data_IF_862478338103
#
_entry.id   IF_862478338103
#
_cell.length_a   1.000
_cell.length_b   1.000
_cell.length_c   1.000
_cell.angle_alpha   90.00
_cell.angle_beta   90.00
_cell.angle_gamma   90.00
#
_symmetry.space_group_name_H-M   'P 1'
#
loop_
_entity.id
_entity.type
_entity.pdbx_description
1 polymer ?
#
# COMPACT_ATOMS: atom_id res chain seq x y z
N UNK A 1 28.22 10.64 -22.14
CA UNK A 1 27.52 9.52 -22.54
C UNK A 1 28.45 8.79 -22.59
N UNK A 2 27.41 7.97 -21.43
CA UNK A 2 27.96 6.40 -21.41
C UNK A 2 28.45 5.11 -22.17
N UNK A 3 29.59 4.84 -22.32
CA UNK A 3 28.91 3.12 -23.43
C UNK A 3 27.98 2.22 -22.46
N UNK A 4 27.48 2.02 -23.20
CA UNK A 4 26.83 0.81 -23.50
C UNK A 4 26.44 -0.08 -24.07
N UNK A 5 27.58 -0.38 -24.81
CA UNK A 5 27.80 -1.56 -25.75
C UNK A 5 27.95 -2.90 -24.47
N UNK A 6 27.46 -3.88 -25.36
CA UNK A 6 27.50 -5.31 -25.19
C UNK A 6 28.30 -5.75 -23.83
N UNK A 7 29.74 -5.47 -24.16
CA UNK A 7 30.98 -5.77 -23.36
C UNK A 7 30.56 -4.97 -21.99
N UNK A 8 30.28 -3.30 -22.36
CA UNK A 8 30.49 -2.59 -21.13
C UNK A 8 29.34 -3.25 -19.97
N UNK A 9 28.04 -3.58 -20.51
CA UNK A 9 27.00 -3.96 -19.93
C UNK A 9 27.16 -5.53 -19.28
N UNK A 10 27.61 -5.96 -19.73
CA UNK A 10 28.25 -7.62 -19.32
C UNK A 10 29.44 -7.51 -18.01
N UNK A 11 30.07 -6.42 -18.39
CA UNK A 11 31.34 -6.23 -17.20
C UNK A 11 30.39 -5.51 -15.99
N UNK A 12 29.20 -4.89 -16.44
CA UNK A 12 28.23 -4.03 -15.40
C UNK A 12 27.93 -5.56 -14.45
N UNK A 13 27.22 -6.38 -15.45
CA UNK A 13 26.19 -7.17 -15.00
C UNK A 13 27.21 -8.29 -14.00
N UNK A 14 27.99 -8.37 -14.28
CA UNK A 14 28.86 -9.25 -13.68
C UNK A 14 29.45 -9.02 -12.48
N UNK A 15 29.69 -7.63 -12.08
CA UNK A 15 29.77 -6.97 -10.97
C UNK A 15 28.58 -7.64 -9.35
N UNK A 16 27.05 -7.92 -9.91
CA UNK A 16 26.18 -8.71 -9.48
C UNK A 16 25.47 -9.86 -9.63
N UNK A 17 26.07 -10.53 -10.86
CA UNK A 17 25.56 -12.02 -11.26
C UNK A 17 26.25 -12.49 -11.31
N UNK A 18 25.80 -14.11 -11.23
CA UNK A 18 27.34 -15.34 -11.58
C UNK A 18 26.60 -14.93 -12.88
N UNK A 19 27.60 -15.30 -13.90
CA UNK A 19 27.43 -15.23 -15.78
C UNK A 19 26.78 -16.42 -15.65
N UNK A 20 26.47 -17.51 -14.65
CA UNK A 20 25.56 -18.55 -15.79
C UNK A 20 23.81 -17.89 -15.70
N UNK A 21 23.83 -16.98 -15.20
CA UNK A 21 22.33 -15.90 -14.65
C UNK A 21 22.31 -14.79 -15.90
N UNK A 22 23.18 -15.02 -16.47
CA UNK A 22 22.96 -13.83 -17.48
C UNK A 22 23.13 -14.57 -19.46
N UNK A 23 22.53 -13.78 -19.96
CA UNK A 23 22.51 -14.25 -21.48
C UNK A 23 23.71 -14.40 -22.36
N UNK A 24 24.20 -13.96 -23.43
CA UNK A 24 25.07 -14.49 -23.72
C UNK A 24 25.05 -12.90 -24.93
N UNK A 25 24.21 -12.51 -25.04
CA UNK A 25 23.72 -10.99 -25.64
C UNK A 25 22.70 -10.18 -24.35
N UNK A 26 22.58 -8.89 -23.98
CA UNK A 26 21.39 -8.56 -23.63
C UNK A 26 20.61 -7.76 -25.08
N UNK A 27 19.34 -7.95 -24.42
CA UNK A 27 18.70 -7.09 -25.52
C UNK A 27 18.42 -5.83 -24.25
N UNK A 28 18.43 -4.66 -25.65
CA UNK A 28 18.43 -3.37 -25.12
C UNK A 28 17.19 -3.02 -25.15
N UNK A 29 16.53 -2.35 -24.40
CA UNK A 29 14.96 -1.91 -24.46
C UNK A 29 15.27 0.15 -23.85
N UNK A 30 14.84 0.79 -25.25
CA UNK A 30 14.90 2.12 -24.51
C UNK A 30 13.47 2.65 -25.03
N UNK A 31 12.84 1.87 -25.48
CA UNK A 31 11.18 2.12 -25.55
C UNK A 31 10.53 1.39 -25.29
N UNK A 32 9.28 1.65 -24.70
CA UNK A 32 8.79 0.82 -23.10
C UNK A 32 7.52 1.22 -23.27
N UNK A 33 6.93 1.80 -24.59
CA UNK A 33 5.14 2.03 -25.10
C UNK A 33 4.64 0.23 -25.22
N UNK A 34 5.21 -0.23 -25.34
CA UNK A 34 4.56 -2.32 -25.08
C UNK A 34 5.08 -3.41 -24.08
N UNK A 35 4.53 -3.05 -22.99
CA UNK A 35 5.86 -3.55 -21.53
C UNK A 35 5.69 -5.02 -21.36
N UNK A 36 5.00 -5.79 -22.44
CA UNK A 36 4.51 -7.33 -22.75
C UNK A 36 6.05 -7.78 -23.24
N UNK A 37 6.84 -6.60 -24.43
CA UNK A 37 8.27 -6.73 -24.73
C UNK A 37 9.41 -6.64 -24.05
N UNK A 38 9.11 -6.29 -22.47
CA UNK A 38 10.51 -6.38 -21.60
C UNK A 38 10.38 -7.26 -20.71
N UNK A 39 11.32 -8.00 -20.74
CA UNK A 39 11.10 -9.10 -20.10
C UNK A 39 12.73 -9.65 -19.26
N UNK A 40 12.55 -10.73 -19.01
CA UNK A 40 13.60 -11.47 -17.85
C UNK A 40 15.20 -11.36 -18.60
N UNK A 41 15.87 -10.72 -17.72
CA UNK A 41 17.28 -10.38 -18.58
C UNK A 41 17.26 -9.19 -19.54
N UNK A 42 16.15 -8.21 -19.63
CA UNK A 42 16.51 -7.22 -20.68
C UNK A 42 16.90 -6.29 -20.01
N UNK A 43 18.01 -5.24 -20.52
CA UNK A 43 18.26 -3.81 -19.72
C UNK A 43 17.72 -2.80 -20.22
N UNK A 44 16.79 -2.44 -19.48
CA UNK A 44 16.42 -0.88 -20.09
C UNK A 44 17.10 0.00 -19.73
N UNK A 45 17.44 0.83 -20.76
CA UNK A 45 18.49 2.04 -20.94
C UNK A 45 17.40 3.44 -20.34
N UNK A 46 17.78 3.66 -19.91
CA UNK A 46 16.61 4.86 -18.91
C UNK A 46 17.25 6.23 -18.92
N UNK A 47 17.21 7.62 -19.16
CA UNK A 47 18.16 8.52 -18.89
C UNK A 47 19.80 8.16 -19.49
N UNK A 48 19.87 7.23 -20.22
CA UNK A 48 21.77 6.48 -20.14
C UNK A 48 21.63 6.25 -19.30
N UNK A 49 20.94 5.72 -18.15
CA UNK A 49 21.56 4.54 -16.75
C UNK A 49 20.99 3.18 -17.13
N UNK A 50 21.41 2.30 -17.02
CA UNK A 50 20.94 0.80 -17.14
C UNK A 50 20.42 0.23 -16.19
N UNK A 51 19.38 -0.65 -16.61
CA UNK A 51 18.80 -1.54 -15.25
C UNK A 51 18.69 -3.08 -16.28
N UNK A 52 18.90 -3.67 -15.26
CA UNK A 52 18.68 -5.06 -15.59
C UNK A 52 17.27 -5.79 -15.32
N UNK A 53 16.73 -5.96 -15.97
CA UNK A 53 15.09 -6.82 -15.45
C UNK A 53 15.32 -7.98 -15.39
N UNK A 54 14.80 -8.25 -13.72
CA UNK A 54 14.41 -9.64 -13.18
C UNK A 54 13.28 -10.18 -12.82
N UNK A 55 12.52 -10.25 -13.72
CA UNK A 55 11.33 -10.45 -13.92
C UNK A 55 10.31 -9.05 -13.41
N UNK A 56 8.61 -9.90 -13.61
CA UNK A 56 7.41 -9.28 -13.19
C UNK A 56 7.51 -9.09 -11.52
N UNK A 57 6.54 -8.33 -11.03
CA UNK A 57 6.21 -7.90 -9.48
C UNK A 57 4.28 -8.79 -9.98
N UNK A 58 4.54 -9.40 -8.65
CA UNK A 58 3.28 -10.09 -8.34
C UNK A 58 2.05 -9.37 -7.57
N UNK A 59 1.01 -9.40 -7.69
CA UNK A 59 -0.05 -9.08 -7.11
C UNK A 59 -1.02 -10.38 -6.53
N UNK A 60 -1.48 -11.08 -5.27
CA UNK A 60 -1.99 -11.73 -4.63
C UNK A 60 -3.44 -10.80 -4.33
N UNK A 61 -4.43 -11.31 -5.54
CA UNK A 61 -5.99 -10.98 -5.16
C UNK A 61 -6.50 -12.30 -4.55
N UNK A 62 -7.58 -11.83 -3.65
CA UNK A 62 -8.52 -12.81 -2.70
C UNK A 62 -7.96 -14.25 -2.75
N UNK A 63 -6.54 -14.84 -2.53
CA UNK A 63 -5.93 -15.94 -2.48
C UNK A 63 -6.32 -17.08 -3.53
N UNK A 64 -6.11 -16.38 -5.10
CA UNK A 64 -6.20 -16.44 -6.38
C UNK A 64 -4.65 -16.60 -6.52
N UNK A 65 -3.99 -17.45 -7.20
CA UNK A 65 -2.34 -17.64 -7.66
C UNK A 65 -1.90 -15.75 -8.30
N UNK A 66 -1.13 -15.73 -7.78
CA UNK A 66 -0.10 -14.62 -7.67
C UNK A 66 -0.24 -14.09 -9.23
N UNK A 67 -0.70 -13.04 -9.61
CA UNK A 67 -0.71 -12.62 -11.27
C UNK A 67 0.22 -11.95 -11.22
N UNK A 68 0.85 -11.83 -12.34
CA UNK A 68 2.50 -11.00 -13.18
C UNK A 68 1.42 -9.97 -13.42
N UNK A 69 2.27 -8.73 -12.99
CA UNK A 69 1.76 -7.04 -13.45
C UNK A 69 2.65 -6.92 -14.74
N UNK A 70 2.77 -7.18 -15.35
CA UNK A 70 3.48 -7.01 -16.46
C UNK A 70 3.99 -5.63 -16.96
N UNK A 71 3.67 -4.69 -16.31
CA UNK A 71 4.43 -2.99 -16.33
C UNK A 71 4.76 -2.87 -14.99
N UNK A 72 5.01 -3.90 -13.85
CA UNK A 72 5.65 -3.37 -13.14
C UNK A 72 7.15 -4.62 -12.86
N UNK A 73 8.32 -3.75 -13.38
CA UNK A 73 9.52 -4.79 -12.99
C UNK A 73 10.18 -4.97 -12.52
N UNK A 74 10.84 -5.94 -11.82
CA UNK A 74 11.74 -5.94 -10.60
C UNK A 74 12.98 -6.22 -11.63
N UNK A 75 13.83 -5.00 -11.25
CA UNK A 75 14.93 -4.51 -11.53
C UNK A 75 16.16 -4.73 -10.72
N UNK A 76 17.68 -4.51 -11.43
CA UNK A 76 18.78 -4.22 -10.49
C UNK A 76 19.64 -3.06 -11.20
N UNK A 77 19.96 -1.77 -10.70
CA UNK A 77 20.69 -0.82 -11.39
C UNK A 77 22.25 -1.61 -11.58
N UNK A 78 22.28 -1.38 -12.91
CA UNK A 78 23.83 -2.21 -12.95
C UNK A 78 24.80 -1.40 -12.73
N UNK A 79 24.78 -0.18 -12.00
CA UNK A 79 25.88 0.93 -12.03
C UNK A 79 26.26 0.89 -10.24
N UNK A 80 25.24 0.55 -9.07
CA UNK A 80 25.11 0.61 -7.63
C UNK A 80 24.94 -0.79 -7.51
N UNK A 81 23.92 -1.76 -8.13
CA UNK A 81 23.81 -3.17 -7.40
C UNK A 81 22.15 -3.36 -6.99
N UNK A 82 21.54 -1.77 -6.50
CA UNK A 82 20.56 -1.81 -6.23
C UNK A 82 19.12 -2.31 -6.69
N UNK A 83 18.36 -2.72 -5.97
CA UNK A 83 17.06 -3.52 -6.55
C UNK A 83 16.13 -2.59 -6.72
N UNK A 84 15.56 -2.10 -8.18
CA UNK A 84 14.74 -0.87 -8.20
C UNK A 84 13.17 -2.09 -8.64
N UNK A 85 12.15 -1.33 -8.30
CA UNK A 85 10.78 -1.24 -8.90
C UNK A 85 10.60 -0.55 -10.01
N UNK A 86 10.23 -0.82 -11.12
CA UNK A 86 10.43 0.01 -12.44
C UNK A 86 8.76 -0.25 -12.90
N UNK A 87 8.14 0.59 -13.06
CA UNK A 87 6.48 1.07 -13.40
C UNK A 87 6.88 1.38 -14.71
N UNK A 88 6.39 0.66 -15.69
CA UNK A 88 6.29 1.73 -17.43
C UNK A 88 4.69 1.60 -17.11
N UNK A 89 4.48 2.35 -18.01
CA UNK A 89 3.29 3.25 -18.75
C UNK A 89 1.84 1.95 -18.54
N UNK A 90 1.17 2.27 -18.12
CA UNK A 90 -0.05 1.24 -17.94
C UNK A 90 -1.43 2.24 -17.81
N UNK A 91 -2.01 2.26 -18.69
CA UNK A 91 -3.77 3.12 -18.40
C UNK A 91 -4.66 2.45 -17.98
N UNK A 92 -5.32 2.03 -17.13
CA UNK A 92 -6.65 1.28 -16.71
C UNK A 92 -7.54 2.13 -16.17
N UNK A 93 -9.19 2.02 -16.53
CA UNK A 93 -10.05 3.04 -16.42
C UNK A 93 -11.07 1.87 -15.70
N UNK A 94 -11.39 1.70 -14.43
CA UNK A 94 -12.78 0.93 -14.26
C UNK A 94 -13.69 1.54 -12.84
N UNK A 95 -14.34 0.91 -12.80
CA UNK A 95 -15.52 1.46 -11.89
C UNK A 95 -15.48 0.66 -10.43
N UNK A 96 -15.03 1.69 -9.34
CA UNK A 96 -14.65 0.92 -7.96
C UNK A 96 -16.17 1.32 -7.38
N UNK A 97 -16.69 0.38 -6.81
CA UNK A 97 -17.70 0.25 -5.51
C UNK A 97 -17.57 -0.09 -4.18
N UNK A 98 -17.84 1.38 -3.53
CA UNK A 98 -18.22 1.24 -2.12
C UNK A 98 -19.71 1.51 -1.74
N UNK A 99 -19.93 0.57 -0.87
CA UNK A 99 -21.00 0.44 -0.43
C UNK A 99 -22.54 0.76 -1.44
N UNK A 100 -23.25 1.61 -1.55
CA UNK A 100 -24.00 2.38 -2.47
C UNK A 100 -23.58 3.23 -3.80
N UNK A 101 -22.17 3.39 -3.41
CA UNK A 101 -21.50 4.50 -4.28
C UNK A 101 -20.53 3.49 -5.63
N UNK A 102 -20.60 4.52 -6.67
CA UNK A 102 -20.14 3.86 -7.61
C UNK A 102 -18.91 5.07 -8.32
N UNK A 103 -17.77 4.87 -8.15
CA UNK A 103 -16.65 5.66 -8.32
C UNK A 103 -15.83 5.66 -9.89
N UNK A 104 -15.45 6.18 -10.70
CA UNK A 104 -15.28 6.09 -11.55
C UNK A 104 -13.41 5.88 -11.14
N UNK A 105 -12.90 5.25 -11.37
CA UNK A 105 -11.38 5.06 -10.94
C UNK A 105 -10.09 5.19 -12.52
N UNK A 106 -9.18 6.03 -12.55
CA UNK A 106 -7.95 5.89 -13.38
C UNK A 106 -6.91 5.95 -12.70
N UNK A 107 -6.34 4.96 -13.02
CA UNK A 107 -4.77 4.50 -13.15
C UNK A 107 -4.04 5.36 -13.84
N UNK A 108 -3.16 5.88 -13.19
CA UNK A 108 -2.19 7.45 -13.68
C UNK A 108 -0.71 7.49 -13.75
N UNK A 109 -0.17 7.01 -14.15
CA UNK A 109 1.60 7.19 -14.49
C UNK A 109 1.76 8.66 -14.30
N UNK A 110 1.15 9.35 -14.54
CA UNK A 110 1.48 10.75 -14.48
C UNK A 110 0.94 11.22 -12.90
N UNK A 111 0.16 11.12 -12.29
CA UNK A 111 -0.57 11.55 -11.02
C UNK A 111 0.65 10.44 -9.78
N UNK A 112 1.32 9.33 -10.21
CA UNK A 112 2.33 8.57 -9.22
C UNK A 112 3.51 9.01 -9.73
N UNK A 113 4.22 9.78 -10.55
CA UNK A 113 5.18 10.24 -10.98
C UNK A 113 5.04 11.89 -10.15
N UNK A 114 3.92 12.68 -10.45
CA UNK A 114 3.74 14.15 -9.48
C UNK A 114 3.81 13.57 -8.00
N UNK A 115 3.12 12.72 -7.40
CA UNK A 115 3.22 12.63 -6.47
C UNK A 115 4.63 12.04 -5.81
N UNK A 116 5.21 11.22 -6.47
CA UNK A 116 6.43 10.77 -5.82
C UNK A 116 7.72 11.78 -5.86
N UNK A 117 7.03 12.86 -6.74
CA UNK A 117 8.06 14.29 -6.50
C UNK A 117 7.45 14.97 -5.37
N UNK A 118 6.45 14.87 -4.69
CA UNK A 118 6.06 15.55 -3.62
C UNK A 118 6.24 15.11 -2.38
N UNK A 119 6.11 13.91 -2.38
CA UNK A 119 6.74 12.99 -1.17
C UNK A 119 8.18 12.98 -1.17
N UNK A 120 9.14 12.74 -1.71
CA UNK A 120 10.82 13.06 -2.04
C UNK A 120 11.33 12.98 -0.65
N UNK A 121 11.41 12.14 -0.15
CA UNK A 121 12.45 12.24 1.46
C UNK A 121 11.49 12.22 2.51
N UNK A 122 10.52 12.07 1.88
CA UNK A 122 9.15 11.69 3.45
C UNK A 122 9.46 10.03 3.82
N UNK A 123 9.41 9.63 4.53
CA UNK A 123 9.92 8.42 5.81
C UNK A 123 9.43 7.64 5.27
N UNK A 124 7.86 7.66 5.03
CA UNK A 124 6.08 6.85 5.44
C UNK A 124 5.87 6.33 3.73
N UNK A 125 6.78 7.11 2.86
CA UNK A 125 6.61 6.62 1.44
C UNK A 125 7.53 5.77 0.82
N UNK A 126 7.14 4.86 -0.14
CA UNK A 126 8.11 4.67 -1.24
C UNK A 126 9.13 5.63 -2.18
N UNK A 127 10.13 5.72 -2.18
CA UNK A 127 11.02 6.70 -2.38
C UNK A 127 11.15 6.50 -4.47
N UNK A 128 11.55 7.13 -4.92
CA UNK A 128 11.98 7.16 -6.45
C UNK A 128 11.84 8.69 -7.22
N UNK A 129 11.80 8.41 -8.59
CA UNK A 129 11.53 9.37 -8.98
C UNK A 129 11.37 8.75 -10.44
N UNK A 130 10.44 9.74 -11.90
CA UNK A 130 10.02 9.68 -12.76
C UNK A 130 11.23 9.80 -13.70
N UNK A 131 11.43 8.82 -15.42
CA UNK A 131 12.07 9.61 -16.36
C UNK A 131 11.19 9.11 -17.79
N UNK A 132 11.45 10.40 -18.71
CA UNK A 132 11.16 9.85 -20.04
C UNK A 132 11.90 8.60 -21.28
N UNK A 133 11.40 7.86 -21.00
CA UNK A 133 11.93 6.88 -22.17
C UNK A 133 12.16 7.59 -23.61
N UNK A 134 12.77 6.71 -24.88
CA UNK A 134 12.71 7.60 -25.99
C UNK A 134 11.44 7.87 -27.10
N UNK A 135 10.57 6.73 -25.97
CA UNK A 135 8.88 7.05 -27.07
C UNK A 135 8.28 8.33 -26.09
N UNK A 136 8.69 8.88 -25.05
CA UNK A 136 8.23 9.58 -23.80
C UNK A 136 7.13 9.02 -23.35
N UNK A 137 7.72 7.66 -23.14
CA UNK A 137 7.09 7.31 -21.86
C UNK A 137 7.03 7.50 -20.66
N UNK A 138 6.54 7.99 -19.58
CA UNK A 138 6.59 8.09 -18.57
C UNK A 138 7.16 6.90 -17.37
N UNK A 139 8.54 6.75 -17.34
CA UNK A 139 8.89 5.17 -16.76
C UNK A 139 8.77 5.69 -14.82
N UNK A 140 8.36 5.15 -13.99
CA UNK A 140 9.21 5.47 -12.25
C UNK A 140 9.78 4.43 -12.45
N UNK A 141 10.47 5.26 -11.68
CA UNK A 141 11.81 4.18 -10.93
C UNK A 141 11.89 4.54 -9.69
N UNK A 142 11.67 3.25 -8.93
CA UNK A 142 11.19 3.12 -7.42
C UNK A 142 12.10 2.49 -6.78
N UNK A 143 12.63 2.89 -5.61
CA UNK A 143 13.73 2.20 -4.72
C UNK A 143 12.70 1.36 -3.76
N UNK A 144 13.69 -0.53 -3.85
CA UNK A 144 12.77 -1.70 -3.32
C UNK A 144 13.01 -1.22 -2.30
N UNK A 145 11.96 -1.25 -1.55
CA UNK A 145 11.32 -1.94 0.05
C UNK A 145 11.84 -3.03 0.38
N UNK A 146 12.85 -3.59 1.41
CA UNK A 146 12.67 -4.70 1.83
C UNK A 146 11.86 -4.89 3.11
N UNK A 147 10.93 -6.14 3.12
CA UNK A 147 9.92 -6.09 3.90
C UNK A 147 8.95 -7.20 3.60
N UNK A 148 7.80 -6.88 4.64
CA UNK A 148 6.40 -7.43 4.07
C UNK A 148 5.62 -6.53 4.20
N UNK A 149 4.60 -7.00 3.45
CA UNK A 149 3.45 -5.66 3.32
C UNK A 149 2.01 -6.48 5.06
N UNK A 150 2.45 -5.09 5.55
CA UNK A 150 1.00 -5.29 6.53
C UNK A 150 0.32 -6.48 7.14
N UNK A 151 -1.07 -6.93 5.90
CA UNK A 151 -1.43 -8.15 6.46
C UNK A 151 -0.25 -9.23 6.67
N UNK A 152 0.77 -9.24 6.19
CA UNK A 152 1.74 -10.71 6.35
C UNK A 152 2.21 -10.45 7.75
N UNK A 153 2.25 -9.14 8.24
CA UNK A 153 3.45 -9.06 9.19
C UNK A 153 2.08 -9.33 10.35
N UNK A 154 1.03 -8.73 10.64
CA UNK A 154 0.03 -8.96 11.85
C UNK A 154 -0.38 -10.28 11.65
N UNK A 155 -0.50 -11.57 10.66
CA UNK A 155 -0.90 -12.91 10.44
C UNK A 155 0.42 -13.17 10.64
N UNK A 156 2.00 -12.95 11.03
CA UNK A 156 2.94 -13.30 11.88
C UNK A 156 3.24 -13.51 13.05
N UNK A 157 2.10 -12.58 13.99
CA UNK A 157 2.11 -12.12 15.12
C UNK A 157 1.04 -13.49 15.87
N UNK A 158 1.90 -14.74 16.39
CA UNK A 158 0.71 -16.09 16.56
C UNK A 158 0.52 -15.71 17.82
N UNK A 159 -0.31 -14.72 18.44
CA UNK A 159 -0.44 -14.13 19.64
C UNK A 159 -2.67 -14.99 19.61
N UNK A 160 -2.97 -14.56 20.88
CA UNK A 160 -4.19 -14.68 21.40
C UNK A 160 -4.23 -13.12 21.22
N UNK A 161 -5.87 -12.86 20.85
CA UNK A 161 -6.05 -11.10 21.04
C UNK A 161 -5.88 -10.27 22.03
N UNK A 162 -6.25 -10.66 23.08
CA UNK A 162 -5.91 -9.97 24.34
C UNK A 162 -4.27 -9.83 24.95
N UNK A 163 -3.47 -10.77 24.53
CA UNK A 163 -2.02 -10.74 24.58
C UNK A 163 -1.63 -9.79 23.29
N UNK A 164 -1.99 -9.84 22.36
CA UNK A 164 -2.22 -8.91 20.89
C UNK A 164 -2.31 -7.27 21.21
N UNK A 165 -3.41 -7.30 21.44
CA UNK A 165 -4.31 -5.92 22.04
C UNK A 165 -3.13 -4.85 23.05
N UNK A 166 -2.81 -5.62 23.60
CA UNK A 166 -2.12 -5.25 25.21
C UNK A 166 -0.72 -5.15 24.93
N UNK A 167 -0.38 -6.33 24.09
CA UNK A 167 1.59 -6.05 24.23
C UNK A 167 2.01 -5.81 22.73
N UNK A 168 1.43 -6.01 22.00
CA UNK A 168 1.77 -5.51 20.35
C UNK A 168 1.28 -4.68 19.84
N UNK A 169 -0.58 -4.38 19.63
CA UNK A 169 -0.59 -3.23 19.25
C UNK A 169 -0.40 -2.18 19.12
N UNK A 170 0.00 -1.49 20.85
CA UNK A 170 0.19 0.16 21.30
C UNK A 170 1.42 0.11 20.26
N UNK A 171 2.51 -0.42 20.21
CA UNK A 171 3.73 -0.35 19.05
C UNK A 171 3.26 -0.26 17.56
N UNK A 172 2.29 -0.80 17.13
CA UNK A 172 1.77 -0.62 15.82
C UNK A 172 0.63 0.47 15.18
N UNK A 173 -0.46 0.63 16.46
CA UNK A 173 -0.95 1.71 16.33
C UNK A 173 -0.05 3.40 16.17
N UNK A 174 1.72 2.83 17.18
CA UNK A 174 2.02 4.21 17.36
C UNK A 174 2.45 4.41 15.53
N UNK A 175 3.20 3.35 15.25
CA UNK A 175 4.02 3.19 13.59
C UNK A 175 2.61 3.78 12.69
N UNK A 176 1.18 2.57 13.34
CA UNK A 176 0.46 3.30 11.94
C UNK A 176 -0.36 4.85 12.13
N UNK A 177 -0.23 5.35 13.27
CA UNK A 177 -0.28 6.90 13.03
C UNK A 177 0.66 7.87 12.73
N UNK A 178 1.74 7.09 12.10
CA UNK A 178 3.02 8.14 11.30
C UNK A 178 2.40 7.77 9.61
N UNK A 179 1.78 6.78 9.42
CA UNK A 179 1.47 6.30 7.66
C UNK A 179 -0.07 7.51 7.93
N UNK A 180 -0.57 7.57 8.72
CA UNK A 180 -1.92 8.51 8.74
C UNK A 180 -1.59 10.32 8.55
N UNK A 181 -0.46 10.34 9.39
CA UNK A 181 0.73 11.85 9.28
C UNK A 181 0.76 11.71 7.61
N UNK A 182 1.38 10.95 6.84
CA UNK A 182 1.69 10.94 5.85
C UNK A 182 0.57 10.59 4.84
N UNK A 183 -0.45 10.47 4.97
CA UNK A 183 -1.52 10.65 4.20
C UNK A 183 -2.22 12.13 4.02
N UNK A 184 -2.15 12.73 5.75
CA UNK A 184 -2.61 13.70 5.99
C UNK A 184 -2.20 14.91 4.80
N UNK A 185 -0.44 14.29 5.45
CA UNK A 185 0.49 15.42 4.30
C UNK A 185 0.05 15.34 2.90
N UNK A 186 0.03 14.59 2.37
CA UNK A 186 -0.99 14.47 0.97
C UNK A 186 -1.64 15.62 0.86
N UNK A 187 -2.74 15.61 1.75
CA UNK A 187 -4.08 16.08 1.49
C UNK A 187 -3.69 17.46 2.10
N UNK A 188 -2.64 17.83 2.26
CA UNK A 188 -2.55 19.10 2.57
C UNK A 188 -1.84 20.10 1.54
N UNK A 189 -0.58 18.81 0.66
CA UNK A 189 -0.38 19.15 -0.61
C UNK A 189 -1.47 19.10 -1.68
N UNK A 190 -2.89 18.73 -1.73
CA UNK A 190 -3.67 18.58 -3.12
C UNK A 190 -3.74 17.37 -2.99
N UNK A 191 -3.33 16.73 -2.60
CA UNK A 191 -3.15 14.96 -3.37
C UNK A 191 -3.63 14.08 -2.64
N UNK A 192 -4.04 13.36 -3.15
CA UNK A 192 -4.45 11.79 -2.75
C UNK A 192 -3.63 10.89 -3.08
N UNK A 193 -4.04 9.37 -2.29
CA UNK A 193 -3.18 8.71 -1.87
C UNK A 193 -3.57 7.44 -3.51
N UNK A 194 -5.40 7.20 -3.45
CA UNK A 194 -6.11 6.93 -4.43
C UNK A 194 -6.20 5.25 -4.18
N UNK A 195 -5.71 4.82 -3.49
CA UNK A 195 -5.57 2.96 -3.12
C UNK A 195 -5.32 3.15 -1.74
N UNK A 196 -5.40 3.62 -1.03
CA UNK A 196 -5.59 3.58 0.88
C UNK A 196 -6.16 1.97 0.68
N UNK A 197 -5.01 1.16 1.28
CA UNK A 197 -5.42 -0.27 1.70
C UNK A 197 -3.77 -0.90 2.55
N UNK A 198 -4.52 -1.50 3.21
CA UNK A 198 -3.93 -2.74 4.22
C UNK A 198 -2.24 -3.19 3.36
N UNK A 199 -2.50 -4.07 2.18
CA UNK A 199 -1.46 -4.14 1.49
C UNK A 199 -0.42 -3.35 0.55
N UNK A 200 -1.09 -2.43 0.72
CA UNK A 200 -0.23 -1.19 -0.43
C UNK A 200 0.66 -0.01 1.32
N UNK A 201 0.45 -0.95 2.50
CA UNK A 201 1.42 -0.78 3.10
C UNK A 201 3.00 -1.68 3.16
N UNK A 202 3.98 -1.44 3.38
CA UNK A 202 5.19 -2.31 3.48
C UNK A 202 5.70 -1.82 4.87
N UNK A 203 5.94 -2.81 5.63
CA UNK A 203 6.19 -3.23 6.86
C UNK A 203 7.90 -3.27 6.70
N UNK A 204 9.06 -1.43 6.79
CA UNK A 204 10.17 -2.24 6.28
C UNK A 204 10.91 -2.38 7.42
N UNK A 205 11.69 -3.49 6.79
CA UNK A 205 12.77 -4.71 8.11
C UNK A 205 13.96 -3.60 8.41
N UNK A 206 14.22 -2.88 7.67
CA UNK A 206 15.66 -2.09 8.16
C UNK A 206 15.68 -1.17 8.95
N UNK A 207 14.18 -0.35 9.00
CA UNK A 207 13.50 0.90 9.55
C UNK A 207 12.77 0.50 10.77
N UNK A 208 11.98 -0.45 10.60
CA UNK A 208 10.64 -1.16 11.16
C UNK A 208 9.66 0.07 11.11
N UNK A 209 9.49 1.13 9.80
CA UNK A 209 8.79 2.23 9.59
C UNK A 209 7.51 1.47 8.68
N UNK A 210 6.63 2.15 8.66
CA UNK A 210 5.17 1.62 7.65
C UNK A 210 5.27 2.53 6.42
N UNK A 211 5.80 1.90 5.40
CA UNK A 211 5.60 3.19 4.18
C UNK A 211 4.45 2.47 2.82
N UNK A 212 3.93 3.83 2.81
CA UNK A 212 2.72 3.32 1.70
C UNK A 212 3.46 3.39 0.50
N UNK A 213 3.33 2.27 -0.40
CA UNK A 213 3.48 2.20 -1.83
C UNK A 213 2.09 2.45 -3.07
N UNK A 214 1.84 2.50 -4.34
CA UNK A 214 0.90 2.30 -5.09
C UNK A 214 -0.23 3.66 -5.23
N UNK A 215 0.20 4.41 -5.18
CA UNK A 215 -0.33 5.74 -5.16
C UNK A 215 -1.16 5.89 -6.61
N UNK A 216 -1.27 5.25 -7.49
CA UNK A 216 -0.85 5.66 -9.05
C UNK A 216 -2.73 5.83 -9.14
N UNK A 217 -3.59 5.94 -8.38
CA UNK A 217 -5.15 5.53 -9.01
C UNK A 217 -5.99 7.06 -8.58
N UNK A 218 -6.47 7.60 -9.43
CA UNK A 218 -7.48 8.70 -9.37
C UNK A 218 -8.71 8.29 -9.22
N UNK A 219 -9.74 8.94 -8.10
CA UNK A 219 -10.96 8.98 -7.71
C UNK A 219 -11.76 9.91 -8.08
N UNK A 220 -12.71 10.32 -8.69
CA UNK A 220 -13.42 11.17 -8.75
C UNK A 220 -14.96 11.45 -7.86
N UNK A 221 -14.61 12.18 -6.94
CA UNK A 221 -16.01 12.24 -6.12
C UNK A 221 -16.04 13.95 -6.05
N UNK A 222 -17.30 14.19 -5.70
CA UNK A 222 -17.49 15.69 -5.90
C UNK A 222 -17.65 16.00 -4.54
N UNK A 223 -18.21 15.58 -3.75
CA UNK A 223 -18.70 15.92 -2.29
C UNK A 223 -17.46 15.84 -1.08
N UNK A 224 -16.35 14.59 -1.37
CA UNK A 224 -15.47 14.70 -0.12
C UNK A 224 -14.24 14.44 -1.05
N UNK A 225 -13.65 14.82 -1.16
CA UNK A 225 -12.21 14.42 -2.11
C UNK A 225 -11.47 13.54 -1.59
N UNK A 226 -11.59 13.83 -0.03
CA UNK A 226 -10.30 12.51 0.56
C UNK A 226 -11.04 11.82 1.30
N UNK A 227 -12.07 11.88 0.84
CA UNK A 227 -13.12 10.53 1.84
C UNK A 227 -12.76 8.77 1.73
N UNK A 228 -12.54 8.93 0.17
CA UNK A 228 -12.08 7.81 -0.24
C UNK A 228 -10.70 7.33 0.97
N UNK A 229 -9.87 7.64 0.61
CA UNK A 229 -8.54 7.69 1.78
C UNK A 229 -8.65 7.73 2.75
N UNK A 230 -10.00 8.30 3.54
CA UNK A 230 -10.23 8.30 5.00
C UNK A 230 -10.92 6.96 5.03
N UNK A 231 -11.90 6.42 4.26
CA UNK A 231 -12.48 5.40 4.65
C UNK A 231 -11.40 3.65 4.48
N UNK A 232 -10.57 4.47 3.64
CA UNK A 232 -9.46 3.24 3.28
C UNK A 232 -8.46 3.45 4.78
N UNK A 233 -8.42 4.31 5.18
CA UNK A 233 -7.70 4.54 6.90
C UNK A 233 -8.31 3.73 7.88
N UNK A 234 -9.52 4.34 7.92
CA UNK A 234 -10.53 3.54 9.03
C UNK A 234 -10.68 2.03 8.62
N UNK A 235 -10.70 1.66 6.79
CA UNK A 235 -10.61 0.36 7.28
C UNK A 235 -9.30 -0.64 7.90
N UNK A 236 -8.52 0.10 7.60
CA UNK A 236 -6.60 -0.41 8.10
C UNK A 236 -6.63 -0.14 10.01
N UNK A 237 -7.10 0.68 10.10
CA UNK A 237 -7.24 0.75 11.93
C UNK A 237 -8.39 -0.24 12.40
N UNK A 238 -9.55 -0.61 11.84
CA UNK A 238 -10.70 -1.87 12.30
C UNK A 238 -9.86 -3.23 12.63
N UNK A 239 -8.89 -3.15 11.34
CA UNK A 239 -8.19 -4.64 10.80
C UNK A 239 -6.86 -4.43 12.32
N UNK A 240 -6.51 -3.33 12.18
CA UNK A 240 -5.33 -3.55 13.20
C UNK A 240 -5.54 -3.28 14.75
N UNK A 241 -6.92 -2.68 15.34
CA UNK A 241 -7.54 -3.11 16.10
C UNK A 241 -7.75 -4.60 16.42
N UNK A 242 -8.80 -5.05 15.61
CA UNK A 242 -8.99 -6.63 15.63
C UNK A 242 -7.76 -8.08 15.64
N UNK A 243 -6.65 -7.41 15.22
CA UNK A 243 -5.05 -8.14 15.16
C UNK A 243 -5.34 -9.20 13.71
N UNK A 244 -6.61 -8.36 12.70
CA UNK A 244 -7.34 -9.20 11.81
C UNK A 244 -8.48 -8.66 11.04
N UNK A 245 -9.19 -9.38 10.36
CA UNK A 245 -10.63 -9.34 9.79
C UNK A 245 -11.17 -10.05 11.56
N UNK A 246 -12.10 -9.31 11.83
CA UNK A 246 -13.07 -9.83 12.66
C UNK A 246 -14.69 -10.11 11.80
N UNK A 247 -14.81 -11.89 11.27
CA UNK A 247 -15.78 -11.43 10.35
C UNK A 247 -17.11 -12.21 11.25
N UNK A 248 -18.29 -11.60 11.04
CA UNK A 248 -19.76 -11.60 11.75
C UNK A 248 -19.82 -13.49 11.71
N UNK A 249 -19.81 -13.96 10.39
CA UNK A 249 -19.87 -15.13 10.25
C UNK A 249 -18.94 -16.64 10.80
N UNK A 250 -17.94 -15.72 11.30
CA UNK A 250 -17.18 -16.60 12.42
C UNK A 250 -18.02 -16.78 13.65
N UNK A 251 -18.01 -15.78 13.83
CA UNK A 251 -18.45 -15.43 15.21
C UNK A 251 -20.22 -16.27 15.76
N UNK A 252 -20.52 -16.14 14.98
CA UNK A 252 -22.09 -17.20 15.02
C UNK A 252 -21.62 -18.51 15.07
N UNK A 253 -20.04 -19.05 14.81
CA UNK A 253 -20.24 -20.58 15.11
C UNK A 253 -19.27 -20.53 16.07
N UNK A 254 -18.03 -19.94 16.27
CA UNK A 254 -17.14 -19.49 17.35
C UNK A 254 -17.76 -18.95 18.73
N UNK A 255 -18.48 -17.49 18.88
CA UNK A 255 -18.49 -17.05 20.08
C UNK A 255 -20.22 -16.44 19.60
N UNK A 256 -21.17 -17.89 19.87
CA UNK A 256 -22.97 -16.90 19.33
C UNK A 256 -23.06 -16.19 20.40
N UNK A 257 -22.86 -16.13 21.65
CA UNK A 257 -23.31 -15.05 22.85
C UNK A 257 -22.81 -13.65 21.83
N UNK A 258 -21.58 -13.56 21.52
CA UNK A 258 -21.10 -12.33 20.73
C UNK A 258 -22.30 -11.99 19.73
N UNK A 259 -22.36 -13.01 18.65
CA UNK A 259 -22.64 -12.67 17.75
C UNK A 259 -24.13 -12.31 17.94
N UNK A 260 -25.08 -12.49 18.63
CA UNK A 260 -26.53 -12.19 19.27
C UNK A 260 -26.16 -10.83 19.76
N UNK A 261 -25.65 -10.53 20.39
CA UNK A 261 -25.36 -8.95 20.11
C UNK A 261 -25.05 -8.10 19.37
N UNK A 262 -23.99 -8.65 18.34
CA UNK A 262 -24.06 -7.56 16.95
C UNK A 262 -25.32 -7.02 16.44
N UNK A 263 -25.42 -6.28 15.64
CA UNK A 263 -26.32 -5.64 14.55
C UNK A 263 -25.66 -5.62 13.46
N UNK A 264 -27.07 -4.52 12.50
CA UNK A 264 -26.42 -4.36 11.17
C UNK A 264 -25.36 -2.81 11.25
N UNK A 265 -25.92 -2.54 12.42
CA UNK A 265 -25.06 -1.22 12.45
C UNK A 265 -23.51 -1.38 13.02
N UNK A 266 -23.27 -2.50 13.37
CA UNK A 266 -22.24 -2.97 14.32
C UNK A 266 -21.14 -2.74 13.03
N UNK A 267 -21.85 -3.28 11.79
CA UNK A 267 -20.98 -3.72 11.04
C UNK A 267 -20.25 -2.75 10.06
N UNK A 268 -18.72 -2.74 9.43
CA UNK A 268 -17.96 -2.31 8.68
C UNK A 268 -19.05 -1.58 7.48
N UNK A 269 -19.11 -0.07 7.17
CA UNK A 269 -19.42 0.35 5.99
C UNK A 269 -19.36 -0.03 4.71
N UNK A 270 -17.92 -0.64 4.58
CA UNK A 270 -17.58 -0.60 3.08
C UNK A 270 -17.69 -2.35 3.00
N UNK A 271 -17.06 -3.64 4.06
CA UNK A 271 -16.69 -4.32 4.13
C UNK A 271 -18.33 -5.35 5.07
N UNK A 272 -19.63 -5.37 4.42
CA UNK A 272 -20.62 -5.57 5.40
C UNK A 272 -20.62 -6.91 6.04
N UNK A 273 -19.38 -7.71 5.96
CA UNK A 273 -19.17 -9.38 6.83
C UNK A 273 -18.13 -8.87 8.29
N UNK A 274 -17.54 -7.72 7.98
CA UNK A 274 -16.69 -7.44 8.95
C UNK A 274 -17.39 -6.28 10.27
N UNK A 275 -16.84 -6.98 11.58
CA UNK A 275 -17.18 -6.22 12.63
C UNK A 275 -16.79 -4.55 12.74
N UNK A 276 -17.26 -3.80 12.73
CA UNK A 276 -16.21 -2.58 13.09
C UNK A 276 -16.63 -2.05 14.52
N UNK A 277 -17.48 -2.27 14.90
CA UNK A 277 -17.98 -2.07 16.76
C UNK A 277 -17.23 -3.36 17.40
N UNK A 278 -15.59 -3.33 17.38
CA UNK A 278 -15.25 -4.14 18.10
C UNK A 278 -14.80 -4.14 19.85
N UNK A 279 -15.13 -3.34 19.98
CA UNK A 279 -15.99 -3.37 22.03
C UNK A 279 -17.13 -4.45 22.30
N UNK A 280 -18.52 -4.49 21.38
CA UNK A 280 -18.71 -5.56 21.61
C UNK A 280 -18.51 -7.02 21.35
N UNK A 281 -16.89 -7.46 20.62
CA UNK A 281 -16.37 -8.54 20.37
C UNK A 281 -15.09 -8.97 21.64
N UNK A 282 -14.47 -7.72 21.74
CA UNK A 282 -13.60 -7.60 22.52
C UNK A 282 -13.70 -5.90 23.72
N UNK A 283 -13.93 -6.32 24.95
CA UNK A 283 -14.79 -5.67 25.82
C UNK A 283 -13.70 -4.72 26.20
N UNK A 284 -12.48 -5.52 26.05
CA UNK A 284 -11.38 -4.35 26.81
C UNK A 284 -10.51 -3.26 25.72
N UNK A 285 -11.59 -2.90 25.00
CA UNK A 285 -11.15 -2.15 23.43
C UNK A 285 -11.75 -0.07 24.67
N UNK A 286 -10.88 0.07 24.95
CA UNK A 286 -11.64 1.77 25.57
C UNK A 286 -12.70 2.06 24.76
N UNK A 287 -13.28 3.03 25.58
CA UNK A 287 -14.49 3.62 24.61
C UNK A 287 -14.22 4.60 23.34
N UNK A 288 -12.83 5.12 23.96
CA UNK A 288 -12.36 6.33 23.19
C UNK A 288 -11.70 5.50 21.77
N UNK A 289 -10.99 4.23 21.92
CA UNK A 289 -10.44 3.69 20.61
C UNK A 289 -11.72 3.19 19.46
N UNK A 290 -13.14 3.00 20.36
CA UNK A 290 -13.97 2.46 19.79
C UNK A 290 -14.88 3.17 19.25
N UNK A 291 -15.08 4.72 19.92
CA UNK A 291 -15.95 5.73 19.45
C UNK A 291 -15.16 6.25 18.09
N UNK A 292 -13.92 5.93 17.76
CA UNK A 292 -13.13 6.16 16.31
C UNK A 292 -13.23 5.47 15.05
N UNK A 293 -13.71 3.75 15.86
CA UNK A 293 -13.89 2.70 15.43
C UNK A 293 -15.25 3.03 14.17
N UNK A 294 -16.07 3.29 15.30
CA UNK A 294 -17.55 3.48 14.67
C UNK A 294 -17.63 4.80 14.02
N UNK A 295 -16.81 5.42 13.24
CA UNK A 295 -16.92 6.36 12.55
C UNK A 295 -16.73 5.56 10.90
N UNK A 296 -16.95 4.68 10.82
CA UNK A 296 -16.53 3.69 9.87
C UNK A 296 -17.46 2.55 9.56
N UNK A 297 -18.55 2.66 10.50
CA UNK A 297 -19.39 1.30 11.16
C UNK A 297 -20.51 1.85 10.34
N UNK A 298 -22.07 1.05 10.35
CA UNK A 298 -22.91 1.10 9.22
C UNK A 298 -23.80 1.90 9.88
N UNK A 299 -24.17 2.10 11.46
CA UNK A 299 -24.67 3.23 12.05
C UNK A 299 -23.95 4.00 12.42
N UNK A 300 -22.82 4.68 11.20
CA UNK A 300 -22.67 5.85 12.05
C UNK A 300 -23.54 6.91 11.59
N UNK A 301 -23.64 8.51 12.05
CA UNK A 301 -24.18 9.44 12.04
C UNK A 301 -23.30 10.55 11.00
N UNK A 302 -21.76 10.56 11.57
CA UNK A 302 -21.02 11.35 11.04
C UNK A 302 -20.24 10.55 10.20
N UNK A 303 -19.20 10.92 9.49
CA UNK A 303 -18.04 10.51 8.84
C UNK A 303 -17.00 11.95 8.52
N UNK A 304 -15.68 10.92 8.96
CA UNK A 304 -14.80 11.97 9.35
C UNK A 304 -14.90 13.34 7.45
N UNK A 305 -14.49 14.71 7.96
CA UNK A 305 -14.49 15.51 6.68
C UNK A 305 -13.06 15.61 6.39
N UNK A 306 -12.29 15.70 7.09
CA UNK A 306 -10.69 15.79 6.69
C UNK A 306 -9.61 14.51 8.19
N UNK A 307 -8.79 14.19 6.83
CA UNK A 307 -7.53 13.35 7.78
C UNK A 307 -7.21 14.28 9.58
N UNK A 308 -7.13 14.94 9.05
CA UNK A 308 -6.84 16.06 10.40
C UNK A 308 -7.60 15.70 11.59
N UNK A 309 -9.39 15.62 11.55
CA UNK A 309 -10.02 15.24 12.20
C UNK A 309 -9.84 14.13 12.84
N UNK A 310 -9.22 12.85 11.60
CA UNK A 310 -9.43 11.46 12.11
C UNK A 310 -8.02 11.16 12.94
N UNK A 311 -6.72 12.22 12.59
CA UNK A 311 -5.74 11.70 13.15
C UNK A 311 -5.39 12.42 14.55
N UNK A 312 -6.38 13.71 15.26
CA UNK A 312 -6.62 14.07 16.44
C UNK A 312 -7.92 13.24 17.49
N UNK A 313 -8.66 12.22 16.34
CA UNK A 313 -8.80 11.15 17.65
C UNK A 313 -8.55 9.98 17.59
N UNK A 314 -7.27 9.96 16.81
CA UNK A 314 -6.80 8.80 16.72
C UNK A 314 -5.67 9.01 17.86
N UNK A 315 -5.12 10.53 18.18
CA UNK A 315 -4.06 10.47 19.16
C UNK A 315 -4.25 10.23 20.57
N UNK A 316 -5.80 11.04 20.57
CA UNK A 316 -6.60 10.87 22.02
C UNK A 316 -6.73 9.37 22.37
N UNK A 317 -7.18 8.47 21.10
CA UNK A 317 -7.34 6.94 21.61
C UNK A 317 -5.64 6.51 21.85
N UNK A 318 -4.78 7.17 21.34
CA UNK A 318 -3.63 6.38 21.72
C UNK A 318 -3.12 6.69 22.87
N UNK A 319 -3.70 8.00 23.73
CA UNK A 319 -3.58 8.15 25.05
C UNK A 319 -3.98 7.81 26.34
N UNK A 320 -5.02 7.53 26.08
CA UNK A 320 -5.69 6.40 26.92
C UNK A 320 -5.54 4.93 26.54
N UNK A 321 -5.14 4.28 26.18
CA UNK A 321 -4.28 3.29 25.53
C UNK A 321 -2.94 3.34 26.58
N UNK A 322 -2.35 4.49 27.39
CA UNK A 322 -1.23 3.99 28.25
C UNK A 322 -1.47 4.62 29.67
N UNK A 323 -2.96 5.12 30.01
CA UNK A 323 -3.36 5.29 30.71
C UNK A 323 -3.86 3.76 31.54
N UNK A 324 -3.79 2.75 30.71
CA UNK A 324 -4.72 1.55 31.42
C UNK A 324 -3.35 0.12 31.59
#
# INVERSE_FOLDING_TARGET
>A
MMDLSQRRLRDLALRWFDPVDLPGNFRICTDTTDFFRVDYNDVLILNNHPYLVRGNAKEGRFGIDDEPKYWVKRSTDLLDGSKKVIKLVFNERFQARVGPITFNCIRSPMKEARVLSVVKGHPNFMQGFSVADDSRNVVRIIDYIYGENLPTFISGIKKDHEEYFHGSFPSILRAYIETVKAIHFLHENEETHGDVRRDHIIVDETTTRFRWIDFDFIFYHHENRFGYDICGLGNILIYLVGGGDVIAQRLRDERPDVFQRLTREDMNIIFLNRVANLKKVFPYISDTLNSVLLHFAMGTETFYDDTGQFLDDLLKAKSSLQET
#
